data_IF_819112517845
#
_entry.id   IF_819112517845
#
_cell.length_a   1.000
_cell.length_b   1.000
_cell.length_c   1.000
_cell.angle_alpha   90.00
_cell.angle_beta   90.00
_cell.angle_gamma   90.00
#
_symmetry.space_group_name_H-M   'P 1'
#
loop_
_entity.id
_entity.type
_entity.pdbx_description
1 polymer ?
#
# COMPACT_ATOMS: atom_id res chain seq x y z
N UNK A 1 9.34 -14.22 -9.39
CA UNK A 1 9.17 -13.47 -8.33
C UNK A 1 10.61 -12.03 -8.56
N UNK A 2 9.64 -10.89 -8.97
CA UNK A 2 10.28 -9.58 -9.34
C UNK A 2 10.87 -8.80 -8.47
N UNK A 3 12.21 -8.70 -7.76
CA UNK A 3 12.99 -7.91 -7.19
C UNK A 3 11.98 -6.85 -6.35
N UNK A 4 12.11 -6.60 -4.93
CA UNK A 4 11.63 -5.29 -4.34
C UNK A 4 12.69 -4.48 -4.82
N UNK A 5 12.27 -3.40 -5.56
CA UNK A 5 13.04 -2.19 -6.21
C UNK A 5 13.37 -1.23 -5.02
N UNK A 6 11.32 -0.89 -3.70
CA UNK A 6 11.86 0.10 -2.63
C UNK A 6 10.58 -0.39 -1.78
N UNK A 7 10.73 -0.77 -0.52
CA UNK A 7 10.10 -0.41 1.03
C UNK A 7 10.27 -0.04 1.72
N UNK A 8 8.43 0.37 2.39
CA UNK A 8 8.74 1.32 2.75
C UNK A 8 7.49 1.70 3.78
N UNK A 9 7.45 2.02 5.09
CA UNK A 9 6.19 2.72 5.93
C UNK A 9 5.66 4.21 5.02
N UNK A 10 4.53 3.97 5.19
CA UNK A 10 3.76 5.43 4.44
C UNK A 10 2.44 5.06 5.29
N UNK A 11 1.89 6.19 5.11
CA UNK A 11 0.36 6.97 5.61
C UNK A 11 -0.42 7.41 4.66
N UNK A 12 -1.22 5.49 4.26
CA UNK A 12 -2.20 5.81 2.89
C UNK A 12 -3.59 6.40 3.98
N UNK A 13 -4.10 7.41 2.64
CA UNK A 13 -5.45 7.92 2.39
C UNK A 13 -6.54 6.98 2.29
N UNK A 14 -7.21 6.58 2.67
CA UNK A 14 -8.51 5.60 2.41
C UNK A 14 -9.57 6.23 1.14
N UNK A 15 -9.74 5.84 -0.01
CA UNK A 15 -10.67 6.39 -0.79
C UNK A 15 -12.07 6.98 -0.14
N UNK A 16 -12.19 8.08 -0.68
CA UNK A 16 -13.41 8.86 0.49
C UNK A 16 -14.35 8.58 -0.67
N UNK A 17 -15.66 7.50 -0.32
CA UNK A 17 -16.87 6.88 -1.37
C UNK A 17 -17.90 8.32 -1.42
N UNK A 18 -18.11 9.13 0.06
CA UNK A 18 -19.16 10.18 0.06
C UNK A 18 -18.33 11.12 0.25
N UNK A 19 -18.66 12.36 0.21
CA UNK A 19 -18.36 13.61 0.24
C UNK A 19 -18.07 14.18 1.51
N UNK A 20 -19.04 13.94 2.91
CA UNK A 20 -19.01 14.21 3.76
C UNK A 20 -18.29 13.09 4.70
N UNK A 21 -18.11 11.92 3.98
CA UNK A 21 -17.13 11.15 5.07
C UNK A 21 -16.43 11.71 5.65
N UNK A 22 -15.73 11.04 6.77
CA UNK A 22 -14.68 11.56 7.23
C UNK A 22 -13.34 10.87 6.90
N UNK A 23 -11.91 11.19 6.62
CA UNK A 23 -10.76 11.23 5.75
C UNK A 23 -10.26 9.70 6.78
N UNK A 24 -10.01 8.89 6.59
CA UNK A 24 -9.52 8.22 6.80
C UNK A 24 -7.67 7.56 6.46
N UNK A 25 -7.04 7.55 7.72
CA UNK A 25 -5.73 7.64 7.15
C UNK A 25 -4.85 6.25 8.24
N UNK A 26 -4.26 5.37 6.92
CA UNK A 26 -3.71 4.27 7.64
C UNK A 26 -2.51 4.01 7.27
N UNK A 27 -1.58 3.68 8.64
CA UNK A 27 -0.05 3.22 8.53
C UNK A 27 0.01 1.83 7.45
N UNK A 28 0.78 1.83 6.54
CA UNK A 28 1.21 0.23 5.44
C UNK A 28 2.00 0.21 4.87
N UNK A 29 2.83 -0.86 5.02
CA UNK A 29 3.81 -1.46 4.15
C UNK A 29 3.61 -1.17 2.87
N UNK A 30 3.99 -0.60 2.11
CA UNK A 30 4.57 -0.20 0.55
C UNK A 30 5.66 -1.10 0.03
N UNK A 31 5.47 -2.04 -0.98
CA UNK A 31 6.55 -2.89 -2.13
C UNK A 31 6.31 -2.41 -3.06
N UNK A 32 7.50 -1.74 -3.87
CA UNK A 32 7.17 -1.11 -5.05
C UNK A 32 8.38 -2.42 -6.11
N UNK A 33 7.70 -3.44 -7.19
CA UNK A 33 8.10 -4.06 -8.07
C UNK A 33 7.89 -3.67 -9.22
N UNK A 34 9.20 -3.66 -10.22
CA UNK A 34 8.81 -3.67 -11.78
C UNK A 34 7.18 -3.85 -12.21
N UNK A 35 6.94 -4.25 -11.88
CA UNK A 35 5.41 -4.88 -12.70
C UNK A 35 3.85 -4.65 -11.23
N UNK A 36 4.11 -4.05 -10.10
CA UNK A 36 2.86 -3.75 -8.76
C UNK A 36 3.70 -2.96 -7.55
N UNK A 37 2.95 -1.68 -7.09
CA UNK A 37 2.86 -0.89 -6.21
C UNK A 37 1.73 -1.54 -5.49
N UNK A 38 1.92 -2.64 -4.36
CA UNK A 38 1.08 -3.60 -3.27
C UNK A 38 1.61 -2.98 -1.91
N UNK A 39 0.49 -3.04 -1.28
CA UNK A 39 0.47 -2.25 0.27
C UNK A 39 -0.51 -3.46 0.79
N UNK A 40 0.23 -3.07 2.03
CA UNK A 40 0.18 -4.55 3.32
C UNK A 40 -0.56 -3.64 4.48
N UNK A 41 -1.04 -4.52 5.79
CA UNK A 41 -0.90 -4.05 7.05
C UNK A 41 0.95 -4.70 7.23
N UNK A 42 1.32 -4.18 8.57
CA UNK A 42 2.47 -3.84 9.22
C UNK A 42 2.35 -4.57 10.21
N UNK A 43 2.54 -6.14 10.60
CA UNK A 43 2.93 -6.32 12.04
C UNK A 43 4.12 -5.86 12.56
N UNK A 44 4.13 -4.65 13.32
CA UNK A 44 5.06 -4.34 14.36
C UNK A 44 5.52 -5.51 15.61
N UNK A 45 4.43 -6.66 16.01
CA UNK A 45 5.06 -7.44 16.96
C UNK A 45 5.56 -8.88 16.21
N UNK A 46 5.74 -8.86 15.05
CA UNK A 46 6.64 -10.12 14.13
C UNK A 46 7.46 -9.23 13.21
N UNK A 47 7.51 -7.84 13.24
CA UNK A 47 8.08 -6.70 12.25
C UNK A 47 8.85 -7.40 10.73
N UNK A 48 7.03 -7.65 10.07
CA UNK A 48 6.86 -8.26 8.84
C UNK A 48 5.81 -7.82 8.34
N UNK A 49 5.58 -8.19 7.07
CA UNK A 49 4.24 -7.80 6.23
C UNK A 49 2.97 -8.40 6.89
N UNK A 50 2.20 -7.79 6.91
CA UNK A 50 0.75 -8.50 7.30
C UNK A 50 -0.33 -9.19 6.16
N UNK A 51 -1.50 -9.13 6.71
CA UNK A 51 -2.09 -8.66 5.41
C UNK A 51 -1.91 -8.13 4.04
N UNK A 52 -2.54 -8.43 2.96
CA UNK A 52 -2.35 -7.47 1.38
C UNK A 52 -3.62 -6.48 1.93
N UNK A 53 -3.62 -5.53 1.40
CA UNK A 53 -4.64 -4.58 1.59
C UNK A 53 -4.91 -3.79 0.36
N UNK A 54 -3.95 -4.05 -0.63
CA UNK A 54 -4.41 -3.58 -2.54
C UNK A 54 -3.02 -4.04 -3.01
N UNK A 55 -3.37 -3.60 -4.36
CA UNK A 55 -2.69 -3.52 -5.46
C UNK A 55 -2.53 -3.09 -6.71
N UNK A 56 -1.98 -2.08 -6.86
CA UNK A 56 -1.96 -1.30 -8.72
C UNK A 56 -0.58 -2.74 -9.69
N UNK A 57 -1.22 -2.25 -10.77
CA UNK A 57 -0.77 -3.01 -11.61
C UNK A 57 0.27 -1.51 -12.15
N UNK A 58 1.77 -1.72 -12.29
CA UNK A 58 2.62 -0.30 -12.54
C UNK A 58 1.99 0.17 -14.08
N UNK A 59 1.81 -0.92 -15.02
CA UNK A 59 1.08 -0.63 -16.18
C UNK A 59 -0.02 0.35 -16.36
N UNK A 60 -0.24 0.71 -15.12
CA UNK A 60 -1.81 1.00 -15.10
C UNK A 60 -1.61 2.72 -14.40
N UNK A 61 -0.56 3.02 -13.98
CA UNK A 61 -0.14 4.04 -13.23
C UNK A 61 0.12 5.22 -14.10
N UNK A 62 -0.88 6.08 -14.30
CA UNK A 62 -0.38 7.44 -15.18
C UNK A 62 -0.45 8.43 -14.22
N UNK A 63 0.07 10.16 -14.78
CA UNK A 63 -0.13 11.05 -13.64
C UNK A 63 -0.59 12.50 -14.70
#
# INVERSE_FOLDING_TARGET
MAAVILESIFLKRSQQKKKTSPLNFKKRLFLLTVHKLSYYEYDFERGRRGSKKGSIDVEKITC
#
